data_IF_584076244329
#
_entry.id   IF_584076244329
#
_cell.length_a   1.000
_cell.length_b   1.000
_cell.length_c   1.000
_cell.angle_alpha   90.00
_cell.angle_beta   90.00
_cell.angle_gamma   90.00
#
_symmetry.space_group_name_H-M   'P 1'
#
loop_
_entity.id
_entity.type
_entity.pdbx_description
1 polymer ?
#
# COMPACT_ATOMS: atom_id res chain seq x y z
N UNK A 1 7.03 -5.41 39.22
CA UNK A 1 6.91 -6.07 38.19
C UNK A 1 6.85 -4.45 37.37
N UNK A 2 7.58 -4.52 36.59
CA UNK A 2 7.34 -3.62 35.86
C UNK A 2 6.86 -3.48 34.51
N UNK A 3 5.93 -2.86 34.04
CA UNK A 3 5.17 -3.30 32.97
C UNK A 3 5.58 -2.46 31.71
N UNK A 4 6.87 -2.89 30.77
CA UNK A 4 7.16 -2.34 29.71
C UNK A 4 5.98 -1.71 29.30
N UNK A 5 5.22 -1.36 29.23
CA UNK A 5 4.89 -0.82 27.65
C UNK A 5 5.75 -0.65 26.59
N UNK A 6 5.08 -2.09 26.25
CA UNK A 6 5.82 -2.03 24.60
C UNK A 6 4.87 -0.84 24.29
N UNK A 7 5.99 0.16 23.84
CA UNK A 7 4.87 1.11 23.16
C UNK A 7 4.38 0.34 21.32
N UNK A 8 2.83 0.69 21.68
CA UNK A 8 2.29 0.38 20.06
C UNK A 8 3.12 1.69 19.23
N UNK A 9 3.61 1.28 18.65
CA UNK A 9 4.78 1.68 17.72
C UNK A 9 3.78 2.00 16.60
N UNK A 10 2.76 3.34 16.69
CA UNK A 10 2.10 3.45 15.98
C UNK A 10 2.47 3.77 13.94
N UNK A 11 2.08 3.26 13.41
CA UNK A 11 2.05 2.94 12.04
C UNK A 11 1.22 3.89 11.19
N UNK A 12 1.48 4.51 10.40
CA UNK A 12 0.56 4.93 9.71
C UNK A 12 0.36 4.93 7.92
N UNK A 13 -0.27 5.43 7.27
CA UNK A 13 -0.67 5.19 6.00
C UNK A 13 -1.63 6.25 5.74
N UNK A 14 -1.02 6.71 4.80
CA UNK A 14 -2.19 8.19 4.10
C UNK A 14 -2.22 8.20 2.87
N UNK A 15 -3.53 7.96 1.97
CA UNK A 15 -3.58 7.63 1.05
C UNK A 15 -4.02 9.53 0.62
N UNK A 16 -3.74 10.56 -0.27
CA UNK A 16 -4.08 11.80 -0.15
C UNK A 16 -5.33 11.74 -1.54
N UNK A 17 -5.27 10.67 -2.63
CA UNK A 17 -6.29 11.20 -3.48
C UNK A 17 -7.25 10.03 -3.22
N UNK A 18 -8.66 10.80 -2.86
CA UNK A 18 -9.85 9.67 -2.40
C UNK A 18 -10.68 9.61 -3.68
N UNK A 19 -10.78 10.28 -4.59
CA UNK A 19 -11.53 10.69 -6.09
C UNK A 19 -10.80 10.95 -7.11
N UNK A 20 -10.13 10.32 -7.83
CA UNK A 20 -9.81 10.81 -9.17
C UNK A 20 -10.54 10.62 -10.65
N UNK A 21 -10.73 11.21 -11.55
CA UNK A 21 -11.10 10.70 -12.84
C UNK A 21 -10.03 11.06 -14.15
N UNK A 22 -9.89 9.94 -14.41
CA UNK A 22 -8.88 9.98 -15.60
C UNK A 22 -9.59 9.81 -16.82
N UNK A 23 -8.67 9.71 -18.08
CA UNK A 23 -9.14 9.65 -19.39
C UNK A 23 -8.83 8.08 -19.85
N UNK A 24 -9.31 7.24 -20.58
CA UNK A 24 -8.70 5.85 -20.91
C UNK A 24 -7.46 6.16 -21.54
N UNK A 25 -6.62 4.98 -21.43
CA UNK A 25 -5.52 5.36 -21.95
C UNK A 25 -4.30 6.13 -21.09
N UNK A 26 -4.92 6.90 -20.43
CA UNK A 26 -3.96 7.92 -19.50
C UNK A 26 -3.01 6.99 -18.39
N UNK A 27 -2.02 7.76 -18.22
CA UNK A 27 -1.49 7.44 -16.81
C UNK A 27 -1.64 7.79 -15.82
N UNK A 28 -1.78 6.63 -14.70
CA UNK A 28 -2.33 7.40 -13.44
C UNK A 28 -1.39 7.32 -12.32
N UNK A 29 -0.88 8.14 -11.51
CA UNK A 29 -0.27 8.18 -10.60
C UNK A 29 -0.83 8.42 -9.08
N UNK A 30 -0.68 6.85 -8.44
CA UNK A 30 -1.37 7.26 -7.17
C UNK A 30 -0.12 6.94 -5.74
N UNK A 31 -0.56 7.50 -5.06
CA UNK A 31 0.60 8.14 -3.56
C UNK A 31 -0.07 7.51 -2.72
N UNK A 32 1.10 7.09 -1.63
CA UNK A 32 0.87 6.07 -0.49
C UNK A 32 2.31 6.96 0.42
N UNK A 33 1.26 7.74 1.60
CA UNK A 33 2.50 8.00 2.41
C UNK A 33 2.95 7.26 3.28
N UNK A 34 3.74 6.42 4.40
CA UNK A 34 3.96 5.70 5.70
C UNK A 34 4.69 6.38 5.98
N UNK A 35 4.37 5.47 7.79
CA UNK A 35 5.11 6.33 8.71
C UNK A 35 5.46 5.31 9.06
N UNK A 36 6.87 4.72 9.42
CA UNK A 36 7.31 3.45 10.18
C UNK A 36 8.54 3.76 11.29
N UNK A 37 8.68 2.56 12.32
CA UNK A 37 9.82 3.22 12.85
C UNK A 37 10.46 1.96 12.61
N UNK A 38 10.21 0.64 11.70
CA UNK A 38 10.51 -1.01 11.35
C UNK A 38 10.67 -0.60 10.20
N UNK A 39 11.54 -1.34 9.31
CA UNK A 39 11.34 -1.92 8.32
C UNK A 39 9.92 -2.67 7.79
N UNK A 40 9.11 -2.01 7.18
CA UNK A 40 7.47 -2.45 7.14
C UNK A 40 7.52 -3.22 5.34
N UNK A 41 6.34 -3.59 5.34
CA UNK A 41 5.80 -4.15 4.26
C UNK A 41 4.51 -3.06 3.73
N UNK A 42 4.25 -2.98 2.55
CA UNK A 42 3.55 -2.09 2.02
C UNK A 42 2.57 -2.69 0.92
N UNK A 43 1.55 -2.45 1.07
CA UNK A 43 0.67 -3.73 -0.15
C UNK A 43 -0.02 -2.54 -0.80
N UNK A 44 -0.63 -2.66 -2.51
CA UNK A 44 -1.48 -1.82 -3.31
C UNK A 44 -2.68 -2.95 -3.07
N UNK A 45 -3.62 -2.79 -2.61
CA UNK A 45 -5.11 -3.57 -2.80
C UNK A 45 -5.83 -2.30 -3.93
N UNK A 46 -6.28 -3.51 -5.38
CA UNK A 46 -7.77 -3.06 -5.45
C UNK A 46 -8.84 -3.60 -5.38
N UNK A 47 -9.90 -2.53 -5.26
CA UNK A 47 -11.41 -3.19 -5.00
C UNK A 47 -12.27 -2.62 -6.03
N UNK A 48 -13.04 -3.67 -6.83
CA UNK A 48 -13.91 -3.01 -7.38
C UNK A 48 -15.49 -2.55 -6.80
N UNK A 49 -16.37 -2.12 -7.59
CA UNK A 49 -17.34 -2.01 -6.81
C UNK A 49 -17.96 -3.38 -6.66
N UNK A 50 -18.58 -3.65 -5.61
CA UNK A 50 -19.13 -4.92 -5.08
C UNK A 50 -18.56 -5.91 -5.06
N UNK A 51 -16.70 -5.87 -5.21
CA UNK A 51 -16.03 -7.11 -5.29
C UNK A 51 -15.12 -6.89 -4.06
N UNK A 52 -14.36 -8.05 -3.65
CA UNK A 52 -13.52 -8.16 -2.76
C UNK A 52 -12.09 -7.82 -2.90
N UNK A 53 -11.35 -7.39 -2.04
CA UNK A 53 -10.23 -6.60 -2.14
C UNK A 53 -9.18 -7.69 -2.81
N UNK A 54 -8.19 -7.48 -3.74
CA UNK A 54 -7.47 -8.17 -4.47
C UNK A 54 -6.10 -7.63 -4.32
N UNK A 55 -5.14 -8.29 -3.53
CA UNK A 55 -3.51 -7.81 -3.94
C UNK A 55 -2.83 -7.71 -5.57
N UNK A 56 -2.59 -6.28 -5.32
CA UNK A 56 -1.58 -5.88 -6.47
C UNK A 56 -0.42 -6.10 -6.24
N UNK A 57 0.02 -4.86 -5.73
CA UNK A 57 1.68 -4.90 -5.47
C UNK A 57 1.96 -5.31 -4.13
N UNK A 58 3.22 -5.32 -3.63
CA UNK A 58 4.29 -5.52 -2.79
C UNK A 58 5.04 -4.93 -2.90
N UNK A 59 5.51 -4.23 -1.95
CA UNK A 59 7.07 -2.82 -1.30
C UNK A 59 7.28 -3.71 -0.52
N UNK A 60 8.52 -3.39 -0.14
CA UNK A 60 9.24 -4.50 1.01
C UNK A 60 10.42 -3.59 1.22
N UNK A 61 10.38 -2.21 2.46
CA UNK A 61 11.72 -1.99 2.93
C UNK A 61 12.77 -2.55 3.17
N UNK A 62 13.64 -1.78 2.68
CA UNK A 62 15.16 -1.70 1.86
C UNK A 62 15.14 -2.74 0.42
N UNK A 63 14.05 -2.73 -0.13
CA UNK A 63 14.13 -3.77 -1.57
C UNK A 63 13.52 -2.31 -2.41
N UNK A 64 14.40 -1.97 -2.96
CA UNK A 64 13.97 -0.87 -4.47
C UNK A 64 13.49 -1.72 -5.50
N UNK A 65 12.55 -2.71 -5.33
CA UNK A 65 12.00 -3.59 -6.48
C UNK A 65 10.84 -3.69 -5.80
N UNK A 66 9.49 -3.00 -6.74
CA UNK A 66 8.15 -3.14 -6.47
C UNK A 66 7.97 -4.91 -7.63
N UNK A 67 7.09 -5.90 -6.65
CA UNK A 67 6.80 -7.24 -7.10
C UNK A 67 5.55 -7.04 -7.45
N UNK A 68 4.99 -7.21 -8.30
CA UNK A 68 3.88 -7.62 -8.87
C UNK A 68 3.39 -8.87 -8.85
N UNK A 69 2.31 -8.64 -8.21
CA UNK A 69 1.83 -10.26 -7.53
C UNK A 69 1.38 -10.77 -8.29
N UNK A 70 0.24 -10.29 -9.35
CA UNK A 70 -0.88 -10.77 -10.77
C UNK A 70 0.47 -10.86 -11.61
N UNK A 71 0.47 -11.81 -12.42
CA UNK A 71 0.79 -12.24 -13.23
C UNK A 71 -0.32 -11.63 -14.58
N UNK A 72 -0.33 -10.47 -14.43
CA UNK A 72 -1.07 -9.99 -15.82
C UNK A 72 -0.67 -10.72 -17.30
N UNK A 73 -1.85 -11.39 -17.02
CA UNK A 73 -1.72 -12.38 -18.75
C UNK A 73 -2.21 -11.46 -19.75
N UNK A 74 -1.90 -10.44 -19.97
CA UNK A 74 -2.30 -9.82 -21.16
C UNK A 74 -2.25 -11.05 -22.49
#
# INVERSE_FOLDING_TARGET
MAFALRGTRAQSVTQPHVHITVSEGAPLELRCNYSSSLPSYLFWDVQYCNKGHQLLLKYTSGNSLVSDIRKFRG
#
